data_IF_618122343419
#
_entry.id   IF_618122343419
#
_cell.length_a   1.000
_cell.length_b   1.000
_cell.length_c   1.000
_cell.angle_alpha   90.00
_cell.angle_beta   90.00
_cell.angle_gamma   90.00
#
_symmetry.space_group_name_H-M   'P 1'
#
loop_
_entity.id
_entity.type
_entity.pdbx_description
1 polymer ?
#
# COMPACT_ATOMS: atom_id res chain seq x y z
N UNK A 1 -2.03 -32.05 12.25
CA UNK A 1 -1.76 -30.27 12.89
C UNK A 1 -2.87 -29.42 12.29
N UNK A 2 -4.30 -28.91 13.08
CA UNK A 2 -5.00 -28.35 13.05
C UNK A 2 -5.27 -27.23 11.59
N UNK A 3 -4.01 -26.51 11.57
CA UNK A 3 -4.08 -25.49 10.27
C UNK A 3 -4.05 -26.36 9.17
N UNK A 4 -3.61 -27.32 9.07
CA UNK A 4 -3.71 -28.29 7.67
C UNK A 4 -4.06 -29.46 7.89
N UNK A 5 -5.24 -28.77 8.56
CA UNK A 5 -6.78 -30.28 8.23
C UNK A 5 -7.09 -30.25 6.84
N UNK A 6 -7.78 -31.00 6.42
CA UNK A 6 -8.44 -31.36 5.50
C UNK A 6 -9.87 -30.47 4.92
N UNK A 7 -10.34 -30.47 6.37
CA UNK A 7 -11.89 -29.91 6.75
C UNK A 7 -11.64 -28.30 6.66
N UNK A 8 -11.92 -27.38 5.70
CA UNK A 8 -11.77 -26.07 5.47
C UNK A 8 -12.05 -25.38 7.10
N UNK A 9 -13.48 -26.20 7.67
CA UNK A 9 -13.95 -25.50 8.77
C UNK A 9 -13.01 -25.60 9.81
N UNK A 10 -12.11 -27.14 10.39
CA UNK A 10 -11.25 -27.00 10.66
C UNK A 10 -9.65 -25.81 10.96
N UNK A 11 -9.47 -25.74 9.37
CA UNK A 11 -8.83 -24.72 9.13
C UNK A 11 -9.19 -23.00 9.36
N UNK A 12 -10.59 -22.82 9.19
CA UNK A 12 -10.86 -21.59 9.33
C UNK A 12 -10.99 -21.15 11.21
N UNK A 13 -10.93 -21.91 11.73
CA UNK A 13 -11.37 -21.66 13.35
C UNK A 13 -9.88 -21.80 14.13
N UNK A 14 -9.15 -22.68 13.30
CA UNK A 14 -7.19 -22.58 13.47
C UNK A 14 -6.83 -21.30 13.39
N UNK A 15 -7.17 -20.54 12.27
CA UNK A 15 -6.72 -19.11 11.82
C UNK A 15 -7.34 -18.23 12.59
N UNK A 16 -8.99 -18.45 12.99
CA UNK A 16 -9.38 -17.18 14.37
C UNK A 16 -8.62 -17.63 15.23
N UNK A 17 -8.58 -18.95 16.15
CA UNK A 17 -7.37 -19.23 17.21
C UNK A 17 -6.50 -18.07 17.40
N UNK A 18 -5.19 -18.32 15.94
CA UNK A 18 -4.51 -17.78 16.03
C UNK A 18 -4.08 -16.43 16.08
N UNK A 19 -5.42 -15.76 15.29
CA UNK A 19 -5.64 -14.11 15.53
C UNK A 19 -5.14 -13.81 17.32
N UNK A 20 -6.20 -14.52 17.98
CA UNK A 20 -6.07 -14.44 19.26
C UNK A 20 -4.74 -14.67 19.59
N UNK A 21 -4.36 -15.62 19.70
CA UNK A 21 -3.10 -16.68 20.86
C UNK A 21 -2.03 -15.38 20.22
N UNK A 22 -1.63 -15.23 18.67
CA UNK A 22 -0.24 -14.69 18.34
C UNK A 22 0.17 -13.26 19.08
N UNK A 23 -1.02 -12.66 19.46
CA UNK A 23 -0.54 -10.96 20.42
C UNK A 23 -0.44 -11.84 21.88
N UNK A 24 -0.87 -12.79 22.11
CA UNK A 24 -0.92 -13.15 23.45
C UNK A 24 0.23 -13.65 23.51
N UNK A 25 0.67 -14.63 22.82
CA UNK A 25 2.38 -15.20 22.46
C UNK A 25 3.79 -14.07 22.50
N UNK A 26 3.16 -13.22 21.86
CA UNK A 26 4.27 -12.52 21.73
C UNK A 26 4.48 -11.44 23.13
N UNK A 27 3.09 -11.33 23.80
CA UNK A 27 3.22 -10.05 25.14
C UNK A 27 3.89 -11.55 26.21
N UNK A 28 4.02 -12.33 26.01
CA UNK A 28 4.40 -13.79 27.11
C UNK A 28 5.79 -13.27 26.90
N UNK A 29 6.22 -13.76 25.23
CA UNK A 29 7.80 -13.77 25.02
C UNK A 29 8.30 -12.35 25.27
N UNK A 30 8.14 -11.20 25.44
CA UNK A 30 8.12 -9.71 25.78
C UNK A 30 8.49 -9.65 27.21
N UNK A 31 7.49 -10.54 27.82
CA UNK A 31 7.53 -9.75 29.39
C UNK A 31 8.00 -11.33 30.28
N UNK A 32 8.70 -12.00 29.52
CA UNK A 32 10.08 -13.08 29.86
C UNK A 32 11.42 -12.70 29.99
N UNK A 33 11.73 -12.80 31.81
CA UNK A 33 13.16 -11.91 32.02
C UNK A 33 14.04 -12.84 31.49
N UNK A 34 14.07 -14.34 31.44
CA UNK A 34 14.72 -15.13 31.12
C UNK A 34 13.88 -16.23 29.99
N UNK A 35 14.68 -16.44 28.80
CA UNK A 35 13.80 -17.33 27.50
C UNK A 35 14.58 -18.79 27.79
N UNK A 36 13.92 -19.55 27.52
CA UNK A 36 14.68 -20.96 27.71
C UNK A 36 14.32 -21.53 25.89
N UNK A 37 15.13 -22.46 25.70
CA UNK A 37 14.81 -22.84 24.85
C UNK A 37 13.96 -23.47 24.24
N UNK A 38 12.83 -24.18 25.04
CA UNK A 38 11.50 -24.84 24.91
C UNK A 38 10.85 -22.97 24.41
N UNK A 39 10.96 -22.37 24.96
CA UNK A 39 9.90 -21.23 24.81
C UNK A 39 10.50 -20.62 23.12
N UNK A 40 11.96 -20.55 23.17
CA UNK A 40 12.35 -20.18 21.42
C UNK A 40 11.63 -20.89 20.56
N UNK A 41 11.74 -22.58 20.39
CA UNK A 41 11.09 -23.29 20.02
C UNK A 41 9.37 -22.75 19.43
N UNK A 42 8.77 -22.30 20.48
CA UNK A 42 8.12 -22.08 20.87
C UNK A 42 7.22 -21.35 19.83
N UNK A 43 8.19 -19.92 20.22
CA UNK A 43 7.93 -18.80 19.03
C UNK A 43 7.97 -18.90 18.32
N UNK A 44 9.03 -19.77 17.12
CA UNK A 44 9.60 -20.28 15.81
C UNK A 44 8.31 -20.97 15.47
N UNK A 45 7.88 -21.84 16.23
CA UNK A 45 6.55 -22.19 16.05
C UNK A 45 5.46 -21.32 15.38
N UNK A 46 5.31 -20.56 16.68
CA UNK A 46 4.08 -19.55 16.42
C UNK A 46 4.28 -18.85 15.25
N UNK A 47 5.42 -18.25 15.03
CA UNK A 47 5.82 -17.22 13.72
C UNK A 47 6.17 -18.12 12.45
N UNK A 48 6.32 -19.23 12.34
CA UNK A 48 5.94 -20.21 11.07
C UNK A 48 4.81 -20.08 10.91
N UNK A 49 4.10 -20.70 12.11
CA UNK A 49 2.40 -20.75 12.02
C UNK A 49 2.18 -19.51 11.47
N UNK A 50 2.55 -18.33 11.55
CA UNK A 50 1.46 -16.82 10.89
C UNK A 50 2.21 -17.11 9.71
N UNK A 51 3.12 -17.21 9.49
CA UNK A 51 3.95 -17.28 8.01
C UNK A 51 2.98 -18.26 7.13
N UNK A 52 2.43 -19.62 7.66
CA UNK A 52 1.66 -20.55 6.81
C UNK A 52 0.26 -19.62 6.68
N UNK A 53 -0.57 -18.99 7.58
CA UNK A 53 -1.50 -18.25 7.44
C UNK A 53 -1.53 -17.43 6.65
N UNK A 54 -0.47 -16.37 6.02
CA UNK A 54 -0.32 -15.17 5.10
C UNK A 54 -0.43 -15.73 3.90
N UNK A 55 0.34 -17.11 3.62
CA UNK A 55 0.40 -17.78 2.12
C UNK A 55 -1.35 -18.06 2.03
N UNK A 56 -2.23 -18.74 3.14
CA UNK A 56 -3.51 -18.89 2.62
C UNK A 56 -4.42 -17.74 2.15
N UNK A 57 -3.95 -16.25 2.08
CA UNK A 57 -4.51 -15.43 1.44
C UNK A 57 -4.25 -15.69 -0.36
N UNK A 58 -3.79 -16.74 -0.51
CA UNK A 58 -3.84 -17.90 -2.05
C UNK A 58 -4.35 -18.97 -1.96
N UNK A 59 -5.12 -19.33 -1.19
CA UNK A 59 -6.01 -20.57 -0.89
C UNK A 59 -6.85 -20.37 -1.74
N UNK A 60 -7.32 -22.10 -2.37
CA UNK A 60 -8.81 -22.24 -3.34
C UNK A 60 -9.87 -21.56 -2.77
N UNK A 61 -10.01 -21.57 -1.28
CA UNK A 61 -10.94 -21.65 -0.15
C UNK A 61 -11.30 -20.14 0.26
N UNK A 62 -12.67 -19.46 -0.41
CA UNK A 62 -12.85 -18.45 -0.35
C UNK A 62 -12.90 -17.90 1.32
N UNK A 63 -13.38 -18.98 1.90
CA UNK A 63 -13.68 -18.91 3.40
C UNK A 63 -12.51 -18.74 4.02
N UNK A 64 -11.41 -19.69 3.79
CA UNK A 64 -10.03 -19.70 4.77
C UNK A 64 -9.37 -18.05 3.84
N UNK A 65 -9.23 -17.52 2.73
CA UNK A 65 -9.16 -16.47 2.75
C UNK A 65 -9.64 -15.11 3.00
N UNK A 66 -10.92 -15.10 3.68
CA UNK A 66 -11.90 -14.16 4.50
C UNK A 66 -11.15 -13.97 6.24
N UNK A 67 -10.64 -15.10 6.46
CA UNK A 67 -10.46 -16.04 7.22
C UNK A 67 -8.57 -15.23 7.80
N UNK A 68 -7.78 -15.68 6.90
CA UNK A 68 -6.83 -15.04 6.30
C UNK A 68 -6.56 -13.41 6.43
N UNK A 69 -7.09 -12.49 5.88
CA UNK A 69 -7.11 -11.38 5.75
C UNK A 69 -7.49 -10.65 7.30
N UNK A 70 -8.19 -11.40 7.82
CA UNK A 70 -8.70 -11.18 9.34
C UNK A 70 -7.34 -11.32 10.51
N UNK A 71 -6.90 -12.09 9.91
CA UNK A 71 -5.57 -12.12 10.86
C UNK A 71 -4.65 -11.62 10.15
N UNK A 72 -4.33 -11.27 8.84
CA UNK A 72 -3.00 -10.17 8.48
C UNK A 72 -3.51 -8.77 8.87
N UNK A 73 -4.54 -8.20 9.02
CA UNK A 73 -5.15 -7.34 9.44
C UNK A 73 -4.35 -7.33 11.02
N UNK A 74 -4.56 -8.16 12.10
CA UNK A 74 -4.67 -8.35 13.38
C UNK A 74 -2.89 -8.50 13.41
N UNK A 75 -2.70 -9.29 12.80
CA UNK A 75 -0.81 -9.12 12.87
C UNK A 75 -0.03 -8.03 12.33
N UNK A 76 -0.74 -7.50 11.22
CA UNK A 76 -0.07 -5.88 10.83
C UNK A 76 0.11 -4.59 12.18
N UNK A 77 -1.33 -4.87 12.73
CA UNK A 77 -1.67 -4.07 13.69
C UNK A 77 -0.39 -4.54 15.21
N UNK A 78 -0.24 -5.43 15.08
CA UNK A 78 0.24 -5.91 16.81
C UNK A 78 1.88 -5.54 16.46
N UNK A 79 2.34 -5.96 15.05
CA UNK A 79 3.63 -5.85 14.24
C UNK A 79 3.87 -4.37 14.16
N UNK A 80 3.04 -3.31 14.40
CA UNK A 80 2.83 -2.09 14.26
C UNK A 80 3.36 -1.06 15.60
N UNK A 81 3.91 0.27 15.39
CA UNK A 81 3.79 0.84 16.64
C UNK A 81 2.74 1.83 16.75
N UNK A 82 2.12 2.17 18.18
CA UNK A 82 0.99 3.04 18.19
C UNK A 82 1.27 4.60 18.02
N UNK A 83 0.51 4.99 17.40
CA UNK A 83 1.26 7.36 17.58
C UNK A 83 0.50 7.48 18.56
N UNK A 84 0.56 8.53 18.53
CA UNK A 84 -0.06 9.63 19.69
C UNK A 84 -1.79 9.68 19.14
N UNK A 85 -2.11 9.69 17.28
CA UNK A 85 -3.40 9.65 17.22
C UNK A 85 -3.83 8.59 16.74
N UNK A 86 -3.32 7.04 17.45
CA UNK A 86 -3.83 6.03 17.14
C UNK A 86 -5.06 5.88 17.61
N UNK A 87 -6.18 5.02 16.86
CA UNK A 87 -7.44 4.53 17.34
C UNK A 87 -7.82 3.55 17.90
N UNK A 88 -7.38 3.10 19.19
CA UNK A 88 -7.16 1.71 19.36
C UNK A 88 -8.91 1.59 20.46
N UNK A 89 -9.06 -0.08 19.80
CA UNK A 89 -10.85 0.23 20.39
C UNK A 89 -10.28 -0.44 22.03
N UNK A 90 -11.54 -0.04 23.29
CA UNK A 90 -11.47 -0.24 24.27
C UNK A 90 -10.85 -1.57 24.89
N UNK A 91 -11.49 -2.74 23.93
CA UNK A 91 -11.34 -4.43 23.86
C UNK A 91 -9.62 -4.33 23.72
N UNK A 92 -9.19 -3.69 23.03
CA UNK A 92 -7.72 -3.90 22.57
C UNK A 92 -6.42 -3.40 23.11
N UNK A 93 -7.11 -2.79 24.45
CA UNK A 93 -6.18 -1.12 24.63
C UNK A 93 -4.75 -2.00 25.08
N UNK A 94 -5.29 -3.38 26.51
CA UNK A 94 -4.03 -4.18 26.88
C UNK A 94 -3.48 -5.08 25.67
N UNK A 95 -3.61 -4.92 24.18
CA UNK A 95 -3.07 -6.14 23.55
C UNK A 95 -1.53 -5.13 23.65
N UNK A 96 -0.73 -5.76 23.16
CA UNK A 96 0.92 -5.58 22.96
C UNK A 96 0.94 -5.17 21.24
N UNK A 97 1.53 -4.45 21.22
CA UNK A 97 1.76 -3.50 19.94
C UNK A 97 3.45 -3.19 19.91
N UNK A 98 4.64 -3.05 18.56
CA UNK A 98 5.58 -2.61 18.85
C UNK A 98 5.90 -1.92 19.45
N UNK A 99 5.37 -0.79 19.81
CA UNK A 99 5.98 0.40 20.74
C UNK A 99 5.79 -0.17 22.03
N UNK A 100 5.50 -1.17 22.42
CA UNK A 100 6.03 -2.56 23.93
C UNK A 100 6.81 -2.92 23.84
N UNK A 101 7.71 -3.49 22.61
CA UNK A 101 8.85 -4.15 22.83
C UNK A 101 10.07 -3.66 22.61
N UNK A 102 10.76 -4.11 24.02
CA UNK A 102 12.15 -3.36 23.94
C UNK A 102 13.06 -3.84 22.50
N UNK A 103 13.70 -2.35 23.11
CA UNK A 103 14.59 -2.75 21.31
C UNK A 103 15.93 -3.59 22.16
N UNK A 104 16.40 -4.16 23.07
CA UNK A 104 17.54 -4.70 23.90
C UNK A 104 17.17 -6.13 24.47
N UNK A 105 15.59 -6.60 23.21
CA UNK A 105 15.31 -8.07 24.15
C UNK A 105 15.86 -8.69 23.42
N UNK A 106 16.03 -9.58 24.76
CA UNK A 106 17.47 -11.01 24.44
C UNK A 106 16.80 -12.16 23.14
N UNK A 107 16.09 -11.83 22.71
CA UNK A 107 15.64 -12.73 21.49
C UNK A 107 14.53 -12.27 20.62
N UNK A 108 13.50 -11.49 20.75
CA UNK A 108 12.56 -11.16 19.92
C UNK A 108 13.26 -9.72 19.53
N UNK A 109 13.67 -9.95 18.18
CA UNK A 109 14.17 -8.34 17.49
C UNK A 109 13.06 -7.51 16.98
N UNK A 110 12.66 -5.84 17.35
CA UNK A 110 11.85 -5.14 17.08
C UNK A 110 12.30 -5.19 15.46
N UNK A 111 13.31 -5.01 15.14
CA UNK A 111 13.56 -4.39 13.49
C UNK A 111 12.66 -5.65 12.42
N UNK A 112 13.00 -6.70 12.88
CA UNK A 112 12.57 -8.03 12.26
C UNK A 112 10.78 -7.86 11.94
N UNK A 113 10.22 -8.32 13.30
CA UNK A 113 8.83 -8.09 13.55
C UNK A 113 8.25 -6.46 12.88
N UNK A 114 9.08 -5.07 12.42
CA UNK A 114 8.46 -4.52 11.86
C UNK A 114 8.79 -4.54 10.30
N UNK A 115 9.46 -5.54 10.04
CA UNK A 115 9.65 -5.60 8.88
C UNK A 115 8.61 -6.98 8.21
N UNK A 116 8.35 -7.87 9.09
CA UNK A 116 7.49 -8.29 9.00
C UNK A 116 5.58 -7.92 8.76
N UNK A 117 5.24 -7.03 9.66
CA UNK A 117 4.56 -6.34 9.68
C UNK A 117 4.85 -5.57 8.34
N UNK A 118 4.94 -4.89 7.46
CA UNK A 118 5.07 -4.16 6.68
C UNK A 118 4.91 -5.49 5.50
N UNK A 119 5.70 -6.61 5.33
CA UNK A 119 5.69 -7.60 4.24
C UNK A 119 4.17 -8.06 4.06
N UNK A 120 3.36 -8.00 5.46
CA UNK A 120 2.27 -8.31 5.22
C UNK A 120 1.28 -7.77 5.05
N UNK A 121 1.40 -6.13 5.03
CA UNK A 121 0.80 -5.36 4.90
C UNK A 121 0.81 -4.78 2.96
N UNK A 122 2.14 -5.15 2.28
CA UNK A 122 2.01 -5.83 1.28
C UNK A 122 1.15 -6.96 0.54
N UNK A 123 1.69 -8.02 1.23
CA UNK A 123 0.84 -9.16 0.23
C UNK A 123 -0.74 -8.44 0.62
N UNK A 124 -1.34 -7.98 1.32
CA UNK A 124 -2.52 -7.66 1.33
C UNK A 124 -2.91 -6.83 0.52
N UNK A 125 -2.26 -5.71 0.07
CA UNK A 125 -2.03 -4.69 -0.74
C UNK A 125 -2.06 -5.27 -2.27
N UNK A 126 -1.64 -6.32 -2.88
CA UNK A 126 -1.43 -6.59 -3.92
C UNK A 126 -2.18 -8.30 -3.80
N UNK A 127 -2.76 -8.52 -2.90
CA UNK A 127 -3.77 -9.66 -2.88
C UNK A 127 -5.23 -8.55 -3.35
N UNK A 128 -5.19 -7.58 -2.58
CA UNK A 128 -6.69 -6.84 -3.24
C UNK A 128 -6.71 -6.00 -4.59
N UNK A 129 -5.57 -5.73 -5.59
CA UNK A 129 -5.29 -5.83 -7.19
C UNK A 129 -5.37 -6.98 -7.73
N UNK A 130 -5.75 -8.27 -7.15
CA UNK A 130 -5.78 -9.78 -7.82
C UNK A 130 -7.12 -9.67 -8.68
N UNK A 131 -6.99 -9.71 -10.13
CA UNK A 131 -7.98 -9.88 -10.90
C UNK A 131 -9.48 -10.74 -11.00
N UNK A 132 -9.07 -12.23 -10.26
CA UNK A 132 -10.14 -12.76 -9.78
C UNK A 132 -10.37 -12.55 -8.33
N UNK A 133 -9.92 -11.61 -7.49
CA UNK A 133 -10.81 -11.46 -5.93
C UNK A 133 -12.47 -11.54 -6.03
N UNK A 134 -12.43 -11.97 -5.03
CA UNK A 134 -14.00 -12.25 -5.03
C UNK A 134 -14.59 -11.06 -4.23
N UNK A 135 -16.15 -10.59 -4.55
CA UNK A 135 -16.31 -9.89 -4.10
C UNK A 135 -16.54 -9.45 -1.98
N UNK A 136 -16.16 -10.66 -1.76
CA UNK A 136 -16.46 -10.64 -0.30
C UNK A 136 -15.19 -11.10 0.17
N UNK A 137 -14.06 -11.10 -0.13
CA UNK A 137 -12.62 -11.29 -0.08
C UNK A 137 -12.38 -9.76 -0.35
N UNK A 138 -12.33 -9.04 -1.17
CA UNK A 138 -11.87 -7.36 -1.48
C UNK A 138 -12.89 -6.78 -0.23
N UNK A 139 -14.50 -6.53 -0.32
CA UNK A 139 -14.95 -6.13 0.85
C UNK A 139 -14.73 -6.17 2.01
N UNK A 140 -14.02 -7.16 2.18
CA UNK A 140 -13.09 -8.06 4.05
C UNK A 140 -11.65 -7.18 3.89
N UNK A 141 -10.86 -7.34 2.85
CA UNK A 141 -9.53 -6.48 2.82
C UNK A 141 -9.73 -5.08 2.86
N UNK A 142 -10.98 -4.57 2.14
CA UNK A 142 -11.50 -2.84 2.32
C UNK A 142 -11.66 -2.24 3.95
N UNK A 143 -12.09 -3.22 4.61
CA UNK A 143 -12.66 -2.81 6.06
C UNK A 143 -11.52 -3.50 6.85
N UNK A 144 -9.99 -4.41 7.00
CA UNK A 144 -8.96 -4.53 7.11
C UNK A 144 -8.26 -3.06 6.56
N UNK A 145 -8.07 -2.81 5.55
CA UNK A 145 -7.08 -1.89 5.70
C UNK A 145 -7.94 -0.71 6.03
N UNK A 146 -8.81 -0.25 6.32
CA UNK A 146 -9.71 1.30 7.07
C UNK A 146 -9.45 0.86 8.53
N UNK A 147 -9.38 -0.85 9.43
CA UNK A 147 -8.98 -0.86 10.31
C UNK A 147 -8.20 -0.63 11.22
N UNK A 148 -6.21 -0.84 9.72
CA UNK A 148 -5.15 -0.50 10.05
C UNK A 148 -5.05 0.93 9.92
N UNK A 149 -5.64 1.64 9.09
CA UNK A 149 -5.19 2.71 9.01
C UNK A 149 -5.76 4.06 9.63
N UNK A 150 -6.85 3.26 10.43
CA UNK A 150 -7.11 4.27 11.86
C UNK A 150 -6.32 3.86 13.46
N UNK A 151 -6.19 2.59 13.28
CA UNK A 151 -5.40 1.91 14.81
C UNK A 151 -4.12 2.34 14.07
N UNK A 152 -3.55 2.38 13.23
CA UNK A 152 -1.86 2.57 12.67
C UNK A 152 -1.93 3.72 11.25
N UNK A 153 -1.98 5.21 12.00
CA UNK A 153 -1.85 5.82 10.91
C UNK A 153 -0.80 6.43 10.02
N UNK A 154 0.07 5.63 10.46
CA UNK A 154 1.70 5.39 9.46
C UNK A 154 1.37 4.84 8.41
N UNK A 155 0.31 3.99 8.17
CA UNK A 155 -0.10 3.05 6.97
C UNK A 155 -0.82 4.29 6.30
N UNK A 156 -1.60 5.24 6.46
CA UNK A 156 -2.86 6.04 5.91
C UNK A 156 -2.18 6.02 4.76
N UNK A 157 -1.59 6.44 4.09
CA UNK A 157 -0.57 6.93 2.71
C UNK A 157 -1.39 6.06 1.86
N UNK A 158 -1.10 4.69 2.07
CA UNK A 158 -0.76 3.16 1.75
C UNK A 158 -1.94 2.86 1.53
N UNK A 159 -3.27 3.00 2.44
CA UNK A 159 -4.24 2.59 2.58
C UNK A 159 -5.44 3.48 1.34
N UNK A 160 -4.99 4.50 1.66
CA UNK A 160 -5.49 5.65 0.60
C UNK A 160 -4.92 5.36 -1.04
N UNK A 161 -4.05 5.30 -1.24
CA UNK A 161 -3.52 4.89 -2.44
C UNK A 161 -3.90 3.87 -2.86
N UNK A 162 -4.27 2.74 -1.93
CA UNK A 162 -4.85 0.91 -2.17
C UNK A 162 -6.49 1.40 -2.83
N UNK A 163 -7.58 2.49 -2.05
CA UNK A 163 -8.61 3.15 -2.49
C UNK A 163 -8.31 3.75 -3.90
N UNK A 164 -7.55 4.84 -3.61
CA UNK A 164 -7.46 4.82 -5.26
C UNK A 164 -7.74 4.09 -6.38
N UNK A 165 -6.32 3.05 -6.26
CA UNK A 165 -5.85 2.64 -7.72
C UNK A 165 -7.30 1.42 -7.33
N UNK A 166 -7.86 0.93 -6.39
CA UNK A 166 -9.40 -0.24 -6.43
C UNK A 166 -10.04 0.64 -6.69
N UNK A 167 -10.20 2.13 -6.64
CA UNK A 167 -11.33 3.18 -7.59
C UNK A 167 -11.50 3.00 -9.27
N UNK A 168 -10.26 3.55 -9.49
CA UNK A 168 -9.71 3.27 -10.50
C UNK A 168 -9.65 1.91 -11.77
N UNK A 169 -9.28 0.52 -10.94
CA UNK A 169 -9.51 -0.77 -11.19
C UNK A 169 -10.11 -1.81 -10.98
N UNK A 170 -11.62 -1.79 -10.95
CA UNK A 170 -12.70 -2.26 -10.07
C UNK A 170 -12.43 -3.96 -10.92
N UNK A 171 -12.58 -4.94 -10.22
CA UNK A 171 -11.64 -6.30 -10.71
C UNK A 171 -13.05 -6.52 -12.38
N UNK A 172 -12.50 -6.81 -13.05
CA UNK A 172 -13.34 -7.42 -14.05
C UNK A 172 -14.58 -8.04 -13.85
N UNK A 173 -14.14 -9.59 -13.40
CA UNK A 173 -14.81 -10.36 -13.04
C UNK A 173 -16.21 -10.08 -11.84
N UNK A 174 -15.96 -8.94 -11.14
CA UNK A 174 -17.17 -8.57 -10.70
C UNK A 174 -18.79 -8.44 -11.40
N UNK A 175 -19.54 -9.19 -10.90
CA UNK A 175 -21.11 -8.73 -11.59
C UNK A 175 -21.67 -7.18 -10.87
N UNK A 176 -22.42 -6.77 -11.52
CA UNK A 176 -22.91 -5.59 -11.72
C UNK A 176 -22.94 -5.17 -10.10
N UNK A 177 -23.78 -6.36 -9.30
CA UNK A 177 -24.66 -6.06 -7.91
C UNK A 177 -23.54 -6.04 -6.63
N UNK A 178 -22.09 -6.79 -7.34
CA UNK A 178 -21.54 -7.01 -6.49
C UNK A 178 -20.42 -5.61 -6.43
N UNK A 179 -19.98 -5.25 -7.73
CA UNK A 179 -19.96 -3.71 -7.80
C UNK A 179 -20.46 -2.68 -6.88
N UNK A 180 -21.78 -2.52 -7.27
CA UNK A 180 -22.43 -1.79 -6.32
C UNK A 180 -21.78 -2.04 -4.53
N UNK A 181 -22.30 -3.41 -5.01
CA UNK A 181 -21.65 -3.52 -2.99
C UNK A 181 -19.98 -3.30 -2.63
N UNK A 182 -19.11 -3.56 -3.60
CA UNK A 182 -17.61 -2.82 -3.57
C UNK A 182 -17.76 -1.48 -3.11
N UNK A 183 -18.49 -0.63 -4.27
CA UNK A 183 -18.64 0.36 -3.84
C UNK A 183 -19.07 1.62 -2.88
N UNK A 184 -20.02 0.96 -2.19
CA UNK A 184 -21.23 0.95 -1.01
C UNK A 184 -19.86 1.13 -0.02
N UNK A 185 -19.38 -0.34 0.55
CA UNK A 185 -18.49 -0.45 1.14
C UNK A 185 -16.98 0.19 1.52
N UNK A 186 -16.47 0.69 -0.08
CA UNK A 186 -15.64 1.76 -0.28
C UNK A 186 -16.07 3.02 0.57
N UNK A 187 -16.80 3.49 0.28
CA UNK A 187 -17.76 4.96 0.41
C UNK A 187 -17.16 4.61 2.15
N UNK A 188 -18.43 3.67 2.41
CA UNK A 188 -18.58 3.68 4.28
C UNK A 188 -16.76 3.65 4.83
N UNK A 189 -15.97 3.13 4.24
CA UNK A 189 -14.30 3.11 4.50
C UNK A 189 -13.57 4.18 4.54
N UNK A 190 -14.41 4.75 3.70
CA UNK A 190 -13.43 6.47 3.26
C UNK A 190 -13.96 7.33 4.15
N UNK A 191 -15.23 7.34 4.52
CA UNK A 191 -16.40 7.89 5.19
C UNK A 191 -15.70 7.75 7.15
N UNK A 192 -15.53 6.51 7.46
CA UNK A 192 -15.20 5.74 8.12
C UNK A 192 -13.33 6.53 8.73
N UNK A 193 -12.80 6.83 7.44
CA UNK A 193 -10.87 7.54 7.76
C UNK A 193 -11.30 8.34 7.53
N UNK A 194 -11.93 9.24 6.93
CA UNK A 194 -12.35 10.84 7.00
C UNK A 194 -12.62 11.63 8.10
N UNK A 195 -13.05 11.00 9.33
CA UNK A 195 -13.58 11.42 10.45
C UNK A 195 -11.83 11.20 11.16
N UNK A 196 -10.53 10.16 11.29
CA UNK A 196 -9.30 10.29 11.85
C UNK A 196 -9.02 11.56 11.73
N UNK A 197 -8.24 11.99 12.98
CA UNK A 197 -7.33 13.11 12.69
C UNK A 197 -6.50 13.21 11.68
N UNK A 198 -5.77 12.08 11.62
CA UNK A 198 -4.42 11.86 10.79
C UNK A 198 -4.98 12.03 9.15
N UNK A 199 -6.46 12.04 8.85
CA UNK A 199 -6.53 12.32 7.57
C UNK A 199 -6.45 13.57 6.83
N UNK A 200 -6.14 14.29 7.64
CA UNK A 200 -6.01 15.95 7.22
C UNK A 200 -5.52 16.30 5.71
N UNK A 201 -4.02 15.56 5.89
CA UNK A 201 -3.18 15.27 5.13
C UNK A 201 -3.91 14.74 3.47
N UNK A 202 -4.72 13.64 3.86
CA UNK A 202 -5.24 13.01 2.47
C UNK A 202 -6.86 13.74 2.44
N UNK A 203 -7.12 15.08 3.16
CA UNK A 203 -8.84 15.03 3.01
C UNK A 203 -8.91 15.40 1.48
N UNK A 204 -8.07 15.96 0.46
CA UNK A 204 -8.68 16.40 -0.85
C UNK A 204 -8.78 15.00 -1.35
N UNK A 205 -7.96 14.51 -1.16
CA UNK A 205 -7.74 12.55 -2.34
C UNK A 205 -9.16 11.87 -1.64
N UNK A 206 -9.76 11.71 -0.31
CA UNK A 206 -10.41 10.86 0.53
C UNK A 206 -11.78 11.87 -0.28
N UNK A 207 -11.91 13.37 -0.07
CA UNK A 207 -13.46 13.79 -0.58
C UNK A 207 -13.34 13.83 -2.18
N UNK A 208 -12.62 13.76 -2.81
CA UNK A 208 -12.43 13.11 -4.35
C UNK A 208 -13.35 12.02 -4.79
N UNK A 209 -12.77 11.33 -3.89
CA UNK A 209 -13.22 10.21 -3.89
C UNK A 209 -15.10 9.69 -3.79
N UNK A 210 -14.86 10.20 -2.58
CA UNK A 210 -16.31 10.40 -2.07
C UNK A 210 -17.29 10.61 -2.91
N UNK A 211 -16.78 11.92 -3.50
CA UNK A 211 -17.24 12.80 -4.73
C UNK A 211 -17.65 11.77 -5.59
N UNK A 212 -16.63 10.74 -6.08
CA UNK A 212 -17.03 10.43 -7.33
C UNK A 212 -17.90 8.99 -7.38
N UNK A 213 -17.87 8.53 -6.26
CA UNK A 213 -18.47 7.56 -5.43
C UNK A 213 -19.99 8.27 -4.84
N UNK A 214 -20.97 9.57 -5.36
CA UNK A 214 -21.72 9.87 -5.19
C UNK A 214 -21.93 10.69 -3.79
N UNK A 215 -21.13 10.82 -3.19
CA UNK A 215 -21.27 11.22 -1.67
C UNK A 215 -21.72 12.74 -1.88
N UNK A 216 -22.99 13.37 -1.46
CA UNK A 216 -23.24 14.63 -1.09
C UNK A 216 -22.39 15.39 -0.09
N UNK A 217 -22.13 16.61 -0.87
CA UNK A 217 -20.63 17.54 -0.23
C UNK A 217 -20.82 17.48 1.58
N UNK A 218 -22.37 17.95 1.81
CA UNK A 218 -23.11 17.96 3.06
C UNK A 218 -22.69 16.55 4.27
N UNK A 219 -22.96 15.54 3.06
CA UNK A 219 -22.26 14.49 4.38
C UNK A 219 -21.05 14.30 4.62
N UNK A 220 -19.99 14.81 3.37
CA UNK A 220 -18.13 14.62 3.56
C UNK A 220 -18.15 15.85 4.87
N UNK A 221 -18.50 16.93 4.82
CA UNK A 221 -18.17 18.14 5.74
C UNK A 221 -18.89 17.51 7.29
N UNK A 222 -19.72 17.07 7.39
CA UNK A 222 -20.21 16.73 8.68
C UNK A 222 -19.29 15.62 9.30
N UNK A 223 -18.33 14.91 8.17
CA UNK A 223 -17.64 14.02 8.91
C UNK A 223 -16.04 14.10 8.99
N UNK A 224 -15.60 15.42 8.16
CA UNK A 224 -14.19 15.92 8.73
C UNK A 224 -14.39 16.06 9.79
N UNK A 225 -12.79 16.04 10.56
CA UNK A 225 -12.46 16.21 11.85
C UNK A 225 -12.21 17.83 11.74
N UNK A 226 -12.53 18.01 13.29
CA UNK A 226 -12.89 19.52 13.54
C UNK A 226 -10.88 20.32 13.88
N UNK A 227 -11.01 21.34 13.11
CA UNK A 227 -9.50 21.98 12.78
C UNK A 227 -8.96 22.40 14.81
N UNK A 228 -10.34 22.57 15.02
CA UNK A 228 -9.67 22.84 16.74
C UNK A 228 -8.83 21.88 17.19
N UNK A 229 -8.90 20.75 17.18
CA UNK A 229 -8.40 19.46 17.86
C UNK A 229 -6.60 19.63 17.06
N UNK A 230 -6.39 20.08 16.13
CA UNK A 230 -4.57 20.47 15.40
C UNK A 230 -3.94 21.06 16.84
N UNK A 231 -5.00 22.12 17.19
CA UNK A 231 -4.49 23.00 18.45
C UNK A 231 -3.83 22.75 19.78
N UNK A 232 -3.87 21.66 20.16
CA UNK A 232 -3.27 21.41 21.29
C UNK A 232 -1.64 21.18 21.49
N UNK A 233 -1.05 22.54 21.14
CA UNK A 233 0.43 22.04 21.68
C UNK A 233 0.52 21.83 23.25
N UNK A 234 1.46 21.23 23.27
CA UNK A 234 1.79 21.22 25.03
C UNK A 234 1.55 22.66 25.30
N UNK A 235 0.41 23.21 26.15
CA UNK A 235 0.77 24.30 26.91
C UNK A 235 1.67 24.18 27.99
N UNK A 236 2.71 24.79 27.95
CA UNK A 236 3.31 24.29 29.49
C UNK A 236 2.44 25.44 30.57
N UNK A 237 2.51 25.17 31.33
CA UNK A 237 1.43 25.63 32.65
C UNK A 237 2.59 26.11 33.21
N UNK A 238 2.58 27.49 33.17
CA UNK A 238 3.40 28.54 34.26
C UNK A 238 2.72 29.88 34.28
N UNK A 239 2.15 29.81 35.80
CA UNK A 239 1.03 30.42 36.19
C UNK A 239 1.54 32.18 36.40
N UNK A 240 0.50 32.55 36.17
CA UNK A 240 0.84 34.63 37.11
C UNK A 240 1.50 34.95 36.71
N UNK A 241 0.81 36.59 36.28
CA UNK A 241 1.45 37.99 36.92
C UNK A 241 2.13 38.54 36.66
N UNK A 242 1.52 39.52 35.39
CA UNK A 242 1.64 41.22 35.70
C UNK A 242 1.36 42.25 34.77
N UNK A 243 0.04 42.95 34.96
CA UNK A 243 -0.22 44.36 34.55
C UNK A 243 0.14 44.89 32.98
N UNK A 244 -0.49 45.69 32.44
CA UNK A 244 -0.74 47.20 32.24
C UNK A 244 0.46 47.18 31.47
N UNK A 245 0.05 47.96 29.80
CA UNK A 245 0.22 49.64 29.80
C UNK A 245 -0.32 49.45 28.29
N UNK A 246 -1.39 50.56 27.94
CA UNK A 246 -1.84 50.85 26.44
C UNK A 246 -0.93 51.88 26.00
N UNK A 247 -0.47 52.42 24.94
CA UNK A 247 -1.00 53.58 24.26
C UNK A 247 -0.02 53.41 22.92
N UNK A 248 -0.82 53.40 21.29
CA UNK A 248 -0.52 53.78 19.96
C UNK A 248 0.19 55.62 20.43
N UNK A 249 0.47 56.90 19.92
CA UNK A 249 -0.03 56.61 18.45
C UNK A 249 1.10 57.03 17.51
N UNK A 250 0.20 57.10 16.45
CA UNK A 250 0.56 58.11 14.90
C UNK A 250 1.58 58.61 14.43
N UNK A 251 1.87 58.68 13.10
CA UNK A 251 2.53 59.09 11.73
C UNK A 251 3.81 59.74 11.27
N UNK A 252 4.17 58.88 10.45
CA UNK A 252 5.21 60.55 9.96
C UNK A 252 5.25 59.38 8.63
N UNK A 253 4.55 60.43 6.97
CA UNK A 253 4.46 60.14 6.06
C UNK A 253 5.82 60.20 5.76
N UNK A 254 6.79 59.86 4.30
CA UNK A 254 7.42 60.85 3.30
C UNK A 254 7.62 59.49 2.39
N UNK A 255 6.55 59.74 0.98
CA UNK A 255 6.93 58.98 -0.15
C UNK A 255 8.52 59.43 -0.41
N UNK A 256 8.72 58.29 -1.30
CA UNK A 256 9.40 57.96 -2.70
C UNK A 256 9.59 56.98 -3.16
N UNK A 257 8.32 56.66 -4.42
CA UNK A 257 8.36 55.54 -5.30
C UNK A 257 9.79 56.08 -6.51
N UNK A 258 10.46 55.37 -6.10
CA UNK A 258 11.22 55.34 -8.05
C UNK A 258 11.49 53.82 -8.24
N UNK A 259 11.07 53.26 -9.42
CA UNK A 259 11.29 52.35 -9.93
C UNK A 259 12.64 51.87 -10.47
N UNK A 260 13.44 51.09 -10.38
CA UNK A 260 14.55 50.38 -10.94
C UNK A 260 14.68 48.60 -10.56
N UNK A 261 13.77 48.44 -12.17
CA UNK A 261 13.95 47.01 -12.04
C UNK A 261 14.78 45.50 -11.18
N UNK A 262 14.00 44.05 -11.82
CA UNK A 262 14.39 42.79 -11.00
C UNK A 262 15.85 42.29 -11.50
N UNK A 263 16.79 42.64 -10.94
CA UNK A 263 17.69 41.57 -11.47
C UNK A 263 17.45 40.24 -10.98
N UNK A 264 17.92 39.17 -11.96
CA UNK A 264 18.08 37.69 -11.17
C UNK A 264 18.91 37.08 -10.52
N UNK A 265 18.54 36.45 -9.33
CA UNK A 265 19.48 35.41 -8.38
C UNK A 265 18.80 34.56 -7.89
N UNK A 266 19.06 33.68 -7.99
CA UNK A 266 19.34 32.36 -7.35
C UNK A 266 18.15 31.73 -7.21
N UNK A 267 18.17 30.27 -7.97
CA UNK A 267 17.65 29.12 -7.80
C UNK A 267 18.59 27.93 -6.44
N UNK A 268 18.08 28.60 -5.34
CA UNK A 268 18.12 27.64 -4.76
C UNK A 268 17.11 27.63 -3.31
N UNK A 269 16.13 26.89 -3.42
CA UNK A 269 15.41 26.36 -1.88
C UNK A 269 13.93 25.51 -2.58
N UNK A 270 14.42 24.55 -3.20
CA UNK A 270 13.07 23.71 -3.65
C UNK A 270 13.87 21.97 -2.78
N UNK A 271 15.00 22.11 -1.92
CA UNK A 271 15.38 20.80 -1.98
C UNK A 271 14.63 20.16 0.03
N UNK A 272 13.79 21.17 0.33
CA UNK A 272 13.50 20.67 1.73
C UNK A 272 11.76 20.40 1.87
N UNK A 273 10.92 19.87 0.96
CA UNK A 273 9.85 20.05 0.58
C UNK A 273 9.65 18.69 0.20
N UNK A 274 10.52 18.10 -0.01
CA UNK A 274 10.03 16.87 -0.93
C UNK A 274 9.88 15.89 -0.16
N UNK A 275 10.31 15.40 1.43
CA UNK A 275 9.61 14.42 1.90
C UNK A 275 8.37 13.75 2.41
N UNK A 276 7.34 14.30 1.59
CA UNK A 276 6.06 13.75 1.74
C UNK A 276 5.68 14.00 0.56
N UNK A 277 6.05 14.19 -0.77
CA UNK A 277 4.97 13.70 -1.85
C UNK A 277 5.26 12.30 -2.49
N UNK A 278 4.25 11.68 -2.73
CA UNK A 278 4.44 10.25 -3.42
C UNK A 278 4.34 10.11 -4.70
N UNK A 279 5.06 9.00 -5.40
CA UNK A 279 5.22 8.97 -7.21
C UNK A 279 4.23 9.25 -7.87
N UNK A 280 2.88 9.09 -6.94
CA UNK A 280 1.66 9.36 -7.94
C UNK A 280 1.14 10.71 -8.21
N UNK A 281 1.50 11.61 -6.99
CA UNK A 281 1.90 13.08 -6.68
C UNK A 281 2.39 13.81 -7.60
N UNK A 282 4.18 13.46 -7.75
CA UNK A 282 4.58 14.01 -8.33
C UNK A 282 4.16 14.11 -10.11
N UNK A 283 3.81 12.16 -10.34
CA UNK A 283 3.51 12.56 -11.59
C UNK A 283 2.26 13.05 -12.20
N UNK A 284 1.00 13.15 -11.30
CA UNK A 284 0.58 13.89 -11.54
C UNK A 284 -0.17 15.53 -11.82
N UNK A 285 0.91 15.80 -10.85
CA UNK A 285 1.32 17.33 -11.14
C UNK A 285 1.94 17.76 -12.46
N UNK A 286 2.49 16.52 -12.55
CA UNK A 286 3.47 16.70 -14.40
C UNK A 286 2.42 16.62 -15.59
N UNK A 287 1.33 15.58 -15.08
CA UNK A 287 0.67 15.76 -15.99
C UNK A 287 -0.56 16.82 -16.15
N UNK A 288 -1.13 16.93 -14.94
CA UNK A 288 -1.85 18.40 -14.93
C UNK A 288 -2.28 19.50 -16.26
N UNK A 289 -0.66 20.52 -16.66
CA UNK A 289 -1.06 20.89 -17.67
C UNK A 289 -0.74 20.96 -18.93
N UNK A 290 -0.60 19.01 -19.44
CA UNK A 290 -0.67 18.40 -20.69
C UNK A 290 -2.30 18.34 -20.92
N UNK A 291 -3.40 18.16 -19.64
CA UNK A 291 -4.62 18.01 -20.07
C UNK A 291 -5.08 18.94 -20.65
N UNK A 292 -4.75 19.95 -22.00
CA UNK A 292 -5.48 20.75 -22.58
C UNK A 292 -6.36 20.15 -23.59
N UNK A 293 -7.76 20.40 -23.68
CA UNK A 293 -8.43 20.20 -24.80
C UNK A 293 -7.59 19.75 -26.19
N UNK A 294 -6.89 20.02 -26.82
CA UNK A 294 -6.46 19.12 -28.03
C UNK A 294 -5.83 18.23 -27.66
N UNK A 295 -5.00 17.80 -26.67
CA UNK A 295 -3.97 16.64 -26.18
C UNK A 295 -5.00 15.70 -25.45
N UNK A 296 -6.11 16.11 -24.87
CA UNK A 296 -7.02 15.06 -24.96
C UNK A 296 -7.54 14.70 -26.41
N UNK A 297 -7.91 15.27 -26.93
CA UNK A 297 -8.87 14.89 -28.62
C UNK A 297 -8.22 13.89 -29.00
N UNK A 298 -6.67 14.33 -29.26
CA UNK A 298 -5.98 13.47 -29.98
C UNK A 298 -5.56 12.46 -29.00
N UNK A 299 -5.40 12.30 -27.71
CA UNK A 299 -5.28 11.13 -26.64
C UNK A 299 -6.40 10.34 -27.37
N UNK A 300 -7.58 10.39 -27.24
CA UNK A 300 -9.21 9.85 -27.45
C UNK A 300 -8.85 9.41 -28.72
N UNK A 301 -8.77 10.50 -30.11
CA UNK A 301 -8.88 9.88 -31.20
C UNK A 301 -7.24 8.62 -31.72
N UNK A 302 -6.09 8.32 -30.77
CA UNK A 302 -5.55 7.65 -30.69
C UNK A 302 -5.58 6.77 -30.30
N UNK A 303 -6.61 6.37 -28.79
CA UNK A 303 -7.23 4.66 -28.06
C UNK A 303 -8.72 4.65 -29.28
N UNK A 304 -8.93 5.15 -29.74
CA UNK A 304 -10.32 4.82 -30.61
C UNK A 304 -9.80 3.52 -31.50
N UNK A 305 -8.77 2.77 -31.85
CA UNK A 305 -8.43 1.67 -32.49
C UNK A 305 -8.27 0.38 -31.36
N UNK A 306 -8.47 0.86 -30.01
CA UNK A 306 -8.11 0.10 -29.16
C UNK A 306 -9.51 -0.19 -28.91
N UNK A 307 -10.66 0.26 -28.64
CA UNK A 307 -11.70 0.24 -28.37
C UNK A 307 -12.32 -1.10 -28.68
N UNK A 308 -13.24 -1.44 -28.13
CA UNK A 308 -14.58 -2.50 -28.99
C UNK A 308 -15.37 -2.09 -29.71
N UNK A 309 -15.83 -2.13 -30.36
CA UNK A 309 -16.87 -2.42 -31.56
C UNK A 309 -18.65 -2.03 -30.53
N UNK A 310 -18.02 -3.34 -29.54
CA UNK A 310 -19.56 -2.64 -28.67
C UNK A 310 -18.99 -3.05 -27.22
N UNK A 311 -19.68 -1.86 -26.56
CA UNK A 311 -19.41 -1.56 -25.01
C UNK A 311 -19.99 -2.65 -24.02
N UNK A 312 -18.86 -2.70 -23.64
CA UNK A 312 -18.66 -3.68 -22.85
C UNK A 312 -19.53 -3.52 -21.40
N UNK A 313 -20.38 -4.81 -20.88
CA UNK A 313 -20.77 -4.91 -20.27
C UNK A 313 -20.64 -4.09 -19.01
N UNK A 314 -19.01 -4.52 -18.32
CA UNK A 314 -18.40 -3.80 -17.22
C UNK A 314 -18.38 -2.44 -17.33
N UNK A 315 -17.99 -1.81 -18.18
CA UNK A 315 -18.10 -1.02 -18.68
C UNK A 315 -19.16 0.21 -18.38
N UNK A 316 -20.50 -0.32 -18.84
CA UNK A 316 -21.75 -0.17 -17.87
C UNK A 316 -21.95 0.11 -17.18
N UNK A 317 -21.41 -1.17 -16.41
CA UNK A 317 -21.67 -1.21 -14.94
C UNK A 317 -21.26 -0.29 -13.81
N UNK A 318 -20.36 0.34 -14.64
CA UNK A 318 -19.17 1.18 -13.61
C UNK A 318 -19.12 2.87 -13.88
N UNK A 319 -19.93 2.65 -15.66
CA UNK A 319 -20.15 4.18 -15.61
C UNK A 319 -20.37 5.01 -15.12
N UNK A 320 -19.96 6.43 -14.34
CA UNK A 320 -20.64 7.32 -13.96
C UNK A 320 -20.73 8.55 -14.51
N UNK A 321 -21.71 9.10 -14.94
CA UNK A 321 -21.94 10.74 -15.92
C UNK A 321 -20.88 11.75 -15.13
N UNK A 322 -20.32 12.20 -15.83
CA UNK A 322 -19.57 13.36 -15.04
C UNK A 322 -20.57 14.54 -15.58
N UNK A 323 -21.01 14.82 -14.23
CA UNK A 323 -22.14 16.30 -14.16
C UNK A 323 -21.38 17.91 -14.66
N UNK A 324 -20.28 17.89 -14.38
CA UNK A 324 -19.61 19.07 -14.87
C UNK A 324 -17.99 19.38 -15.34
N UNK A 325 -17.85 18.15 -16.40
CA UNK A 325 -16.98 18.06 -17.20
C UNK A 325 -16.15 19.44 -17.62
N UNK A 326 -14.51 19.53 -17.51
CA UNK A 326 -13.66 20.37 -18.09
C UNK A 326 -13.30 21.16 -16.60
N UNK A 327 -13.67 21.39 -15.50
CA UNK A 327 -13.26 22.20 -14.40
C UNK A 327 -11.98 22.11 -14.07
N UNK A 328 -11.14 23.36 -13.60
CA UNK A 328 -10.19 22.76 -12.88
C UNK A 328 -9.56 21.35 -11.86
N UNK A 329 -10.63 21.55 -10.93
CA UNK A 329 -10.73 20.38 -10.27
C UNK A 329 -10.82 19.31 -10.93
N UNK A 330 -11.73 18.49 -11.74
CA UNK A 330 -11.78 17.69 -12.55
C UNK A 330 -10.80 17.42 -13.17
N UNK A 331 -9.96 18.48 -13.81
CA UNK A 331 -8.19 18.49 -14.72
C UNK A 331 -7.34 17.68 -14.00
N UNK A 332 -7.36 18.27 -12.89
CA UNK A 332 -6.72 17.43 -11.56
C UNK A 332 -6.79 16.47 -11.34
N UNK A 333 -8.29 16.01 -10.96
CA UNK A 333 -8.41 14.30 -10.56
C UNK A 333 -8.53 13.51 -11.96
N UNK A 334 -8.08 13.53 -13.12
CA UNK A 334 -8.21 12.98 -13.92
C UNK A 334 -6.66 12.90 -13.94
N UNK A 335 -5.74 13.88 -14.03
CA UNK A 335 -4.61 13.88 -13.94
C UNK A 335 -4.00 12.88 -13.17
N UNK A 336 -4.51 12.83 -11.61
CA UNK A 336 -4.56 11.66 -10.60
C UNK A 336 -5.18 10.04 -11.01
N UNK A 337 -5.45 10.50 -11.49
CA UNK A 337 -6.52 9.13 -11.85
C UNK A 337 -4.97 8.31 -12.68
N UNK A 338 -4.93 9.27 -14.12
CA UNK A 338 -3.71 8.79 -15.47
C UNK A 338 -2.78 8.48 -14.54
N UNK A 339 -2.35 9.24 -13.44
CA UNK A 339 -1.22 9.22 -12.73
C UNK A 339 -0.90 7.67 -11.79
N UNK A 340 -2.03 7.25 -11.60
CA UNK A 340 -1.88 6.13 -10.67
C UNK A 340 -1.90 5.31 -11.72
N UNK A 341 -2.93 5.00 -13.10
CA UNK A 341 -2.42 3.82 -13.98
C UNK A 341 -0.63 4.11 -14.49
N UNK A 342 -0.52 5.07 -14.60
CA UNK A 342 0.86 5.40 -15.29
C UNK A 342 2.05 4.61 -14.42
N UNK A 343 2.25 5.14 -12.82
CA UNK A 343 2.91 4.73 -11.93
C UNK A 343 2.70 3.24 -12.04
N UNK A 344 1.57 2.80 -11.43
CA UNK A 344 0.91 0.91 -11.41
C UNK A 344 1.55 -0.14 -12.67
N UNK A 345 2.23 0.95 -14.06
CA UNK A 345 2.83 0.44 -14.98
C UNK A 345 4.30 0.71 -14.91
N UNK A 346 4.86 1.77 -14.02
CA UNK A 346 6.15 1.65 -13.99
C UNK A 346 6.61 3.00 -14.78
N UNK A 347 5.30 3.73 -14.88
CA UNK A 347 6.02 4.80 -16.10
C UNK A 347 6.05 6.36 -14.96
N UNK A 348 6.23 7.16 -15.73
CA UNK A 348 5.66 8.88 -15.10
C UNK A 348 7.39 9.56 -14.24
N UNK A 349 7.68 10.15 -14.18
CA UNK A 349 8.56 11.18 -13.51
C UNK A 349 8.42 11.00 -12.40
N UNK A 350 7.44 10.64 -11.13
CA UNK A 350 7.75 10.05 -10.06
C UNK A 350 7.89 8.83 -9.62
N UNK A 351 7.93 8.11 -10.57
CA UNK A 351 8.70 6.25 -10.22
C UNK A 351 10.03 6.64 -10.86
N UNK A 352 10.61 7.37 -11.79
CA UNK A 352 11.85 7.71 -12.32
C UNK A 352 12.99 8.25 -11.13
N UNK A 353 12.11 9.32 -10.29
CA UNK A 353 13.00 10.27 -9.10
C UNK A 353 13.09 9.32 -8.23
N UNK A 354 11.71 7.87 -7.72
CA UNK A 354 12.29 7.34 -6.83
C UNK A 354 13.03 5.95 -7.16
N UNK A 355 13.18 5.50 -8.09
CA UNK A 355 13.97 4.75 -8.91
C UNK A 355 16.19 5.53 -8.44
N UNK A 356 15.91 6.77 -9.27
CA UNK A 356 17.12 7.51 -9.05
C UNK A 356 17.45 7.13 -7.12
N UNK A 357 16.58 7.64 -6.75
CA UNK A 357 16.97 7.62 -5.00
C UNK A 357 17.00 6.97 -4.27
N UNK A 358 16.49 5.98 -4.73
CA UNK A 358 16.99 4.16 -4.64
C UNK A 358 18.08 3.86 -4.79
N UNK A 359 18.54 4.22 -5.80
CA UNK A 359 19.96 3.71 -6.43
C UNK A 359 21.63 5.03 -6.16
N UNK A 360 20.65 5.81 -5.85
CA UNK A 360 22.16 6.60 -4.84
C UNK A 360 22.84 5.72 -3.90
N UNK A 361 24.13 5.39 -4.11
CA UNK A 361 24.75 5.08 -3.32
C UNK A 361 25.22 5.67 -2.15
N UNK A 362 25.38 4.76 -0.92
CA UNK A 362 26.14 5.77 0.48
C UNK A 362 27.26 5.93 -0.30
N UNK A 363 27.58 7.17 -0.52
CA UNK A 363 29.14 7.58 -0.32
C UNK A 363 30.50 6.86 0.27
N UNK A 364 31.19 6.72 0.09
CA UNK A 364 32.16 5.93 0.63
C UNK A 364 33.19 6.97 1.91
N UNK A 365 32.71 6.96 3.17
CA UNK A 365 33.70 7.35 4.42
C UNK A 365 34.85 6.46 4.32
N UNK A 366 35.94 7.01 3.26
CA UNK A 366 37.18 6.89 3.62
C UNK A 366 37.69 6.46 4.70
N UNK A 367 38.27 4.94 4.31
CA UNK A 367 39.55 4.32 4.90
C UNK A 367 40.66 4.54 4.86
N UNK A 368 41.50 5.57 5.39
CA UNK A 368 42.97 5.71 5.83
C UNK A 368 43.88 4.61 5.00
N UNK A 369 44.86 3.65 4.77
CA UNK A 369 45.73 2.82 4.55
C UNK A 369 46.50 2.69 5.63
N UNK A 370 46.03 1.32 6.63
CA UNK A 370 47.56 1.02 7.42
C UNK A 370 47.73 0.27 6.48
N UNK A 371 49.01 -0.17 7.09
CA UNK A 371 50.27 -1.03 6.13
C UNK A 371 49.74 -2.71 6.19
N UNK A 372 50.13 -3.51 5.35
CA UNK A 372 49.87 -4.65 5.38
C UNK A 372 51.25 -5.37 5.88
N UNK A 373 51.22 -6.23 6.82
CA UNK A 373 52.14 -6.79 7.61
C UNK A 373 51.51 -8.48 7.15
N UNK A 374 52.75 -8.64 6.42
CA UNK A 374 52.54 -10.68 5.87
C UNK A 374 52.81 -11.63 6.70
N UNK A 375 51.74 -12.34 7.20
CA UNK A 375 52.04 -13.37 7.85
C UNK A 375 52.06 -14.78 6.77
N UNK A 376 52.66 -15.43 5.97
CA UNK A 376 52.37 -16.73 5.26
C UNK A 376 51.88 -18.04 6.71
N UNK A 377 51.21 -18.89 6.18
CA UNK A 377 51.12 -20.59 5.88
C UNK A 377 50.74 -20.83 4.95
N UNK A 378 51.47 -22.35 4.63
CA UNK A 378 51.57 -23.16 3.52
C UNK A 378 50.43 -24.09 3.61
N UNK A 379 49.97 -24.28 2.86
CA UNK A 379 49.63 -25.95 2.02
C UNK A 379 48.57 -26.18 0.88
N UNK A 380 49.20 -26.44 -0.56
CA UNK A 380 49.47 -27.22 -1.37
C UNK A 380 48.74 -28.24 -1.46
N UNK A 381 48.02 -28.52 -2.26
CA UNK A 381 47.56 -29.90 -3.38
C UNK A 381 46.70 -28.86 -4.44
N UNK A 382 46.74 -28.50 -5.20
CA UNK A 382 46.90 -28.63 -6.92
C UNK A 382 46.77 -30.20 -7.31
N UNK A 383 45.99 -30.39 -8.35
CA UNK A 383 46.39 -30.84 -9.97
C UNK A 383 45.18 -30.64 -10.67
N UNK A 384 45.43 -30.58 -12.04
CA UNK A 384 44.60 -29.81 -13.31
C UNK A 384 44.93 -30.83 -14.23
N UNK A 385 43.89 -31.05 -15.38
CA UNK A 385 43.99 -31.38 -16.95
C UNK A 385 44.10 -32.74 -17.36
N UNK A 386 43.24 -33.14 -18.16
CA UNK A 386 43.18 -33.71 -19.29
C UNK A 386 42.16 -34.26 -19.94
N UNK A 387 42.11 -34.44 -21.59
CA UNK A 387 41.04 -34.61 -22.22
C UNK A 387 40.89 -35.74 -23.12
N UNK A 388 39.88 -35.93 -23.78
CA UNK A 388 39.67 -37.16 -24.46
C UNK A 388 39.13 -38.69 -23.72
N UNK A 389 37.89 -38.56 -24.26
CA UNK A 389 37.43 -39.98 -25.31
C UNK A 389 37.56 -41.42 -25.14
N UNK A 390 36.44 -42.33 -25.39
CA UNK A 390 36.13 -43.00 -25.84
C UNK A 390 35.18 -43.73 -25.18
N UNK A 391 33.76 -43.93 -26.22
CA UNK A 391 32.72 -44.48 -26.57
C UNK A 391 32.08 -45.54 -25.41
N UNK A 392 30.72 -45.89 -25.34
CA UNK A 392 29.84 -46.39 -25.34
C UNK A 392 28.52 -47.10 -23.87
N UNK A 393 27.90 -46.38 -23.81
CA UNK A 393 26.67 -47.42 -24.01
C UNK A 393 25.36 -46.60 -22.96
N UNK A 394 24.30 -46.79 -24.00
CA UNK A 394 22.93 -46.50 -23.30
C UNK A 394 22.56 -46.15 -22.38
N UNK A 395 21.70 -44.80 -22.15
CA UNK A 395 20.51 -44.79 -21.99
C UNK A 395 19.77 -43.37 -21.43
N UNK A 396 18.48 -43.31 -22.19
CA UNK A 396 17.52 -42.15 -21.49
C UNK A 396 17.35 -40.93 -22.24
N UNK A 397 15.85 -41.17 -22.74
CA UNK A 397 14.85 -40.10 -22.64
C UNK A 397 14.57 -38.98 -23.86
N UNK A 398 14.11 -38.74 -24.71
CA UNK A 398 13.43 -38.23 -25.86
C UNK A 398 13.05 -36.57 -25.82
N UNK A 399 13.78 -36.41 -26.35
CA UNK A 399 13.65 -34.52 -26.77
C UNK A 399 11.93 -34.43 -27.26
N UNK A 400 10.84 -33.63 -26.58
CA UNK A 400 9.54 -34.09 -27.66
C UNK A 400 9.29 -32.35 -28.51
N UNK A 401 9.56 -32.49 -29.68
CA UNK A 401 9.38 -31.14 -30.69
C UNK A 401 7.96 -31.69 -31.40
N UNK A 402 7.18 -30.46 -31.76
CA UNK A 402 5.78 -30.39 -31.95
C UNK A 402 4.87 -30.88 -32.93
N UNK A 403 3.87 -31.42 -32.21
CA UNK A 403 2.93 -31.84 -33.23
C UNK A 403 2.07 -31.14 -34.59
N UNK A 404 2.05 -30.85 -35.48
CA UNK A 404 1.23 -30.58 -36.56
C UNK A 404 -0.19 -31.08 -36.14
N UNK A 405 -1.06 -30.20 -35.68
CA UNK A 405 -2.29 -30.09 -35.88
C UNK A 405 -2.73 -30.24 -37.30
N UNK A 406 -3.75 -31.27 -37.14
CA UNK A 406 -4.69 -32.13 -38.92
C UNK A 406 -6.35 -31.06 -37.69
N UNK A 407 -6.77 -30.47 -39.20
CA UNK A 407 -7.88 -29.51 -39.51
C UNK A 407 -9.17 -31.01 -39.40
N UNK A 408 -10.11 -30.26 -38.76
CA UNK A 408 -11.38 -30.98 -38.31
C UNK A 408 -12.04 -30.49 -39.77
N UNK A 409 -12.85 -32.21 -39.98
CA UNK A 409 -14.13 -32.33 -40.72
C UNK A 409 -15.06 -31.61 -41.07
N UNK A 410 -16.10 -31.40 -41.78
CA UNK A 410 -17.19 -30.36 -41.78
C UNK A 410 -18.65 -31.16 -40.78
N UNK A 411 -19.67 -30.79 -40.18
CA UNK A 411 -20.93 -31.51 -40.24
C UNK A 411 -21.95 -31.37 -41.16
N UNK A 412 -22.36 -32.46 -41.06
CA UNK A 412 -23.61 -32.39 -41.96
C UNK A 412 -25.15 -32.58 -41.46
N UNK A 413 -25.86 -31.80 -42.01
CA UNK A 413 -27.02 -31.19 -40.47
C UNK A 413 -28.12 -32.18 -41.00
N UNK A 414 -28.42 -33.03 -39.75
CA UNK A 414 -29.49 -34.06 -39.85
C UNK A 414 -31.00 -33.45 -39.70
N UNK A 415 -31.25 -33.76 -40.79
CA UNK A 415 -33.58 -34.15 -41.03
C UNK A 415 -34.08 -34.68 -39.75
N UNK A 416 -34.60 -33.60 -39.00
CA UNK A 416 -35.88 -34.27 -38.15
C UNK A 416 -37.13 -35.25 -39.13
N UNK A 417 -37.65 -36.01 -38.86
CA UNK A 417 -38.98 -36.42 -39.30
C UNK A 417 -40.24 -35.71 -38.75
N UNK A 418 -41.29 -35.54 -39.44
CA UNK A 418 -42.94 -34.93 -39.56
C UNK A 418 -43.36 -35.34 -37.72
#
# INVERSE_FOLDING_TARGET
>A
MLLRDENVNVVKRAILTMTQLYKVALQWMVKSRVISELQEACWDMMSAMAGDIIVLLDSDNDGVRTHAIKFVEAFIVTLSPRMADSEIPRRHEQDISLDRVPRDHPYIQYNVLWEEGKAALEQLLKFMVHPAISSINLTTALGSLASIARQRPIFMSEVIQAYETLHANLPPTLAKSQVSSVRKNLKLHLLSVLKHPASLEFQAQITTLLVDLGTPQAEITRNMPSSKDARKRPRDDSDSSLKKMKLEPNLGEDDEDKDLEPGPSGTSKVSAQISGQSDTDITAEFLQPLLTPDNVANLVLISMVYLPEVMPASFQAIYTPVESAGTEAQIKHLARLMATQMTAAGLGPGVEQTKQCKEEPKEEKVVKPESVLIKRRLSAQGQAISVVGSLGSMATLEEEAPQAKRRPEPIIPVTQPR
#
